data_IF_873468741543
#
_entry.id   IF_873468741543
#
_cell.length_a   1.000
_cell.length_b   1.000
_cell.length_c   1.000
_cell.angle_alpha   90.00
_cell.angle_beta   90.00
_cell.angle_gamma   90.00
#
_symmetry.space_group_name_H-M   'P 1'
#
loop_
_entity.id
_entity.type
_entity.pdbx_description
1 polymer ?
#
# COMPACT_ATOMS: atom_id res chain seq x y z
N UNK A 1 8.09 -20.01 -10.13
CA UNK A 1 6.84 -19.07 -10.38
C UNK A 1 6.06 -18.46 -9.33
N UNK A 2 6.04 -19.38 -7.99
CA UNK A 2 5.59 -19.17 -6.93
C UNK A 2 6.66 -18.23 -6.00
N UNK A 3 8.22 -18.16 -6.34
CA UNK A 3 8.78 -17.81 -4.96
C UNK A 3 8.45 -16.12 -5.11
N UNK A 4 8.73 -15.80 -6.67
CA UNK A 4 8.11 -14.16 -6.62
C UNK A 4 7.09 -13.65 -5.44
N UNK A 5 6.20 -14.19 -5.38
CA UNK A 5 4.95 -14.08 -4.41
C UNK A 5 5.55 -13.75 -2.71
N UNK A 6 6.85 -14.54 -2.47
CA UNK A 6 7.20 -14.35 -1.06
C UNK A 6 7.86 -12.89 -0.64
N UNK A 7 7.26 -12.50 0.57
CA UNK A 7 8.54 -11.54 1.29
C UNK A 7 9.28 -11.32 1.14
N UNK A 8 10.76 -10.55 0.54
CA UNK A 8 11.80 -10.77 1.07
C UNK A 8 11.87 -9.47 1.61
N UNK A 9 12.57 -10.14 3.21
CA UNK A 9 13.43 -9.30 3.90
C UNK A 9 14.61 -8.98 3.51
N UNK A 10 14.85 -7.49 3.43
CA UNK A 10 15.99 -6.75 3.10
C UNK A 10 16.40 -5.97 4.18
N UNK A 11 16.00 -6.25 5.27
CA UNK A 11 16.78 -5.71 6.33
C UNK A 11 16.95 -4.34 6.45
N UNK A 12 16.02 -3.64 5.98
CA UNK A 12 15.97 -2.00 5.79
C UNK A 12 14.91 -1.45 7.25
N UNK A 13 15.96 -0.31 7.65
CA UNK A 13 15.06 0.17 9.23
C UNK A 13 13.63 0.03 9.11
N UNK A 14 12.93 0.77 8.01
CA UNK A 14 11.38 0.88 8.13
C UNK A 14 10.85 -0.92 8.47
N UNK A 15 11.46 -1.95 7.78
CA UNK A 15 10.97 -3.18 8.05
C UNK A 15 11.39 -3.75 9.69
N UNK A 16 12.05 -3.56 10.24
CA UNK A 16 12.36 -3.40 11.57
C UNK A 16 11.71 -2.54 12.76
N UNK A 17 11.48 -1.21 12.29
CA UNK A 17 9.99 -0.43 13.23
C UNK A 17 9.13 -1.44 13.45
N UNK A 18 8.52 -1.34 14.77
CA UNK A 18 7.44 -1.73 15.41
C UNK A 18 5.98 -1.65 14.44
N UNK A 19 5.43 -3.22 13.98
CA UNK A 19 4.61 -3.07 13.28
C UNK A 19 3.51 -1.79 13.28
N UNK A 20 2.99 -1.67 14.13
CA UNK A 20 2.37 -0.44 14.42
C UNK A 20 2.53 0.90 14.29
N UNK A 21 4.13 1.05 14.15
CA UNK A 21 4.54 1.92 14.18
C UNK A 21 4.38 2.60 12.24
N UNK A 22 4.98 1.43 11.96
CA UNK A 22 5.24 1.34 10.18
C UNK A 22 3.69 1.42 9.88
N UNK A 23 2.43 0.97 10.03
CA UNK A 23 1.26 0.73 10.11
C UNK A 23 1.07 2.07 10.32
N UNK A 24 1.22 3.13 11.15
CA UNK A 24 0.52 4.67 11.62
C UNK A 24 1.20 5.51 11.19
N UNK A 25 2.42 5.22 10.29
CA UNK A 25 3.20 6.19 9.16
C UNK A 25 2.46 5.90 7.93
N UNK A 26 2.14 5.19 7.55
CA UNK A 26 1.60 4.60 6.20
C UNK A 26 0.10 5.20 6.25
N UNK A 27 -0.82 5.17 7.33
CA UNK A 27 -1.70 5.67 7.43
C UNK A 27 -1.82 7.29 7.67
N UNK A 28 -1.10 7.65 8.09
CA UNK A 28 -0.87 9.44 7.97
C UNK A 28 -0.68 9.80 6.73
N UNK A 29 0.58 9.19 6.21
CA UNK A 29 0.55 9.01 4.80
C UNK A 29 -0.35 9.09 3.96
N UNK A 30 -1.16 8.58 3.77
CA UNK A 30 -2.26 7.79 3.21
C UNK A 30 -3.35 8.91 3.56
N UNK A 31 -3.73 9.04 4.60
CA UNK A 31 -4.61 9.82 5.05
C UNK A 31 -4.45 11.56 4.78
N UNK A 32 -3.12 12.00 4.74
CA UNK A 32 -2.96 13.29 4.08
C UNK A 32 -3.11 13.94 2.93
N UNK A 33 -2.23 12.14 2.28
CA UNK A 33 -2.60 12.31 0.53
C UNK A 33 -4.27 12.63 0.66
N UNK A 34 -5.32 12.36 0.93
CA UNK A 34 -6.76 12.14 0.77
C UNK A 34 -7.22 13.92 1.41
N UNK A 35 -6.58 14.02 2.18
CA UNK A 35 -7.40 15.22 3.12
C UNK A 35 -6.80 16.50 2.39
N UNK A 36 -5.67 16.67 1.87
CA UNK A 36 -4.72 17.87 1.20
C UNK A 36 -5.72 17.85 -0.25
N UNK A 37 -5.65 19.01 -0.59
CA UNK A 37 -6.29 19.34 -2.50
C UNK A 37 -5.24 20.20 -2.71
N UNK A 38 -4.08 20.62 -2.04
CA UNK A 38 -3.46 22.12 -2.48
C UNK A 38 -1.85 21.12 -3.13
N UNK A 39 -1.64 21.35 -4.86
CA UNK A 39 -0.58 20.62 -5.26
C UNK A 39 0.59 21.05 -4.55
N UNK A 40 1.14 21.90 -4.16
CA UNK A 40 2.19 22.12 -3.60
C UNK A 40 2.92 20.48 -2.37
N UNK A 41 1.73 20.50 -1.30
CA UNK A 41 1.10 19.62 -0.33
C UNK A 41 1.29 18.07 -0.77
N UNK A 42 0.77 17.71 -2.06
CA UNK A 42 0.57 16.76 -2.82
C UNK A 42 2.42 16.49 -3.06
N UNK A 43 2.04 17.45 -3.73
CA UNK A 43 4.03 17.01 -4.51
C UNK A 43 4.94 16.85 -3.41
N UNK A 44 5.34 17.42 -2.11
CA UNK A 44 5.41 17.10 -1.26
C UNK A 44 5.48 15.62 -0.57
N UNK A 45 4.16 15.28 -0.24
CA UNK A 45 4.00 14.10 0.04
C UNK A 45 4.34 13.10 -0.64
N UNK A 46 4.40 13.73 -2.14
CA UNK A 46 4.63 12.49 -3.06
C UNK A 46 6.61 12.07 -3.05
N UNK A 47 7.10 13.58 -2.80
CA UNK A 47 8.71 13.44 -2.64
C UNK A 47 9.04 12.28 -1.20
N UNK A 48 7.81 12.73 -0.41
CA UNK A 48 8.77 12.29 0.79
C UNK A 48 8.65 10.76 0.50
N UNK A 49 6.95 10.25 -0.04
CA UNK A 49 6.91 8.90 -0.28
C UNK A 49 7.68 8.20 -1.01
N UNK A 50 8.49 8.74 -1.71
CA UNK A 50 9.77 8.26 -3.27
C UNK A 50 10.56 8.46 -2.63
N UNK A 51 10.89 9.18 -1.69
CA UNK A 51 12.48 8.91 -0.68
C UNK A 51 12.38 8.06 0.24
N UNK A 52 11.16 7.36 0.67
CA UNK A 52 10.78 6.42 1.41
C UNK A 52 11.07 5.34 0.73
N UNK A 53 10.65 5.01 -0.49
CA UNK A 53 10.22 3.84 -1.34
C UNK A 53 12.22 3.57 -1.62
N UNK A 54 12.98 5.09 -2.00
CA UNK A 54 14.28 4.78 -2.44
C UNK A 54 15.38 3.95 -1.05
N UNK A 55 15.11 4.40 0.05
CA UNK A 55 15.47 3.91 1.05
C UNK A 55 15.44 2.80 1.48
N UNK A 56 13.60 2.28 1.54
CA UNK A 56 13.79 0.92 1.54
C UNK A 56 14.05 0.13 0.62
N UNK A 57 15.44 0.32 -0.66
CA UNK A 57 15.64 -0.61 -1.59
C UNK A 57 15.02 -1.76 -2.21
N UNK A 58 13.36 -0.51 -2.69
CA UNK A 58 12.12 -1.04 -3.32
C UNK A 58 12.21 -0.73 -4.53
N UNK A 59 13.21 0.03 -5.00
CA UNK A 59 12.95 0.57 -6.70
C UNK A 59 12.87 -0.19 -7.43
N UNK A 60 12.86 -1.14 -7.92
CA UNK A 60 12.95 -2.17 -9.28
C UNK A 60 11.52 -2.16 -9.44
N UNK A 61 10.54 -2.37 -8.06
CA UNK A 61 9.01 -2.69 -7.66
C UNK A 61 8.29 -1.60 -8.06
N UNK A 62 8.46 -0.35 -7.28
CA UNK A 62 7.73 1.11 -7.53
C UNK A 62 8.58 1.60 -9.02
N UNK A 63 9.33 1.20 -10.03
CA UNK A 63 9.53 1.73 -11.38
C UNK A 63 8.15 1.22 -12.01
N UNK A 64 7.88 -0.02 -12.19
CA UNK A 64 6.46 -0.71 -12.63
C UNK A 64 5.28 0.46 -12.05
N UNK A 65 5.00 0.16 -10.56
CA UNK A 65 3.99 1.03 -10.20
C UNK A 65 3.71 2.20 -10.65
N UNK A 66 5.01 3.29 -10.92
CA UNK A 66 5.12 4.52 -11.52
C UNK A 66 4.77 4.92 -12.78
N UNK A 67 5.70 3.69 -13.76
CA UNK A 67 4.74 3.77 -15.30
C UNK A 67 3.49 3.41 -15.46
N UNK A 68 2.99 2.56 -14.61
CA UNK A 68 1.50 2.37 -14.29
C UNK A 68 1.13 3.41 -14.21
N UNK A 69 1.15 3.82 -13.15
CA UNK A 69 0.29 5.44 -12.35
C UNK A 69 0.80 6.54 -13.25
N UNK A 70 1.40 6.73 -13.82
CA UNK A 70 2.03 8.07 -15.20
C UNK A 70 0.86 7.59 -16.42
N UNK A 71 1.15 6.53 -16.55
CA UNK A 71 0.02 6.68 -17.49
C UNK A 71 -1.26 6.56 -17.44
N UNK A 72 -1.89 6.39 -16.28
CA UNK A 72 -3.06 6.58 -15.78
C UNK A 72 -3.54 8.08 -15.74
N UNK A 73 -2.32 8.49 -14.35
CA UNK A 73 -2.15 10.29 -14.09
C UNK A 73 -2.39 10.91 -15.39
N UNK A 74 -1.63 10.51 -16.72
CA UNK A 74 -1.71 11.26 -17.77
C UNK A 74 -2.99 11.28 -18.49
N UNK A 75 -4.35 9.67 -18.31
CA UNK A 75 -5.21 9.84 -18.99
C UNK A 75 -6.34 10.65 -18.06
N UNK A 76 -5.91 10.77 -17.06
CA UNK A 76 -6.60 11.66 -16.33
C UNK A 76 -6.51 12.95 -16.45
N UNK A 77 -5.72 13.48 -16.59
CA UNK A 77 -5.27 15.01 -17.69
C UNK A 77 -5.69 15.10 -18.46
N UNK A 78 -6.13 14.23 -19.26
CA UNK A 78 -6.44 14.35 -20.57
C UNK A 78 -8.02 14.54 -20.69
N UNK A 79 -8.49 13.02 -19.71
CA UNK A 79 -10.33 13.17 -19.60
C UNK A 79 -10.77 14.28 -18.98
N UNK A 80 -10.00 14.83 -17.66
CA UNK A 80 -10.76 15.75 -17.18
C UNK A 80 -11.10 17.02 -17.24
N UNK A 81 -10.41 17.77 -18.45
CA UNK A 81 -10.80 18.90 -19.03
C UNK A 81 -11.36 18.61 -20.22
N UNK A 82 -12.09 17.64 -20.46
CA UNK A 82 -13.04 17.03 -21.66
C UNK A 82 -14.63 16.74 -20.85
N UNK A 83 -14.62 16.32 -19.55
CA UNK A 83 -15.21 16.34 -18.85
C UNK A 83 -16.29 17.62 -17.86
N UNK A 84 -15.19 17.93 -17.72
CA UNK A 84 -15.48 19.41 -16.36
C UNK A 84 -15.36 20.97 -16.91
N UNK A 85 -16.49 21.26 -17.11
CA UNK A 85 -16.67 23.09 -18.05
C UNK A 85 -16.75 24.01 -17.29
N UNK A 86 -16.11 24.26 -16.01
CA UNK A 86 -16.44 24.79 -15.23
C UNK A 86 -15.44 26.38 -15.06
N UNK A 87 -14.49 26.16 -15.62
CA UNK A 87 -12.97 27.18 -15.65
C UNK A 87 -13.79 28.48 -16.83
N UNK A 88 -12.80 29.50 -15.81
CA UNK A 88 -13.61 30.48 -16.38
C UNK A 88 -12.31 30.97 -17.62
N UNK A 89 -11.04 30.20 -17.57
CA UNK A 89 -10.01 30.73 -18.53
C UNK A 89 -9.98 29.56 -19.72
N UNK A 90 -11.04 29.93 -20.83
CA UNK A 90 -10.80 28.71 -22.06
C UNK A 90 -9.31 28.89 -22.67
N UNK A 91 -8.87 28.22 -22.87
CA UNK A 91 -7.54 27.86 -24.14
C UNK A 91 -8.17 27.67 -25.37
N UNK A 92 -8.71 27.04 -25.43
CA UNK A 92 -9.48 26.51 -26.89
C UNK A 92 -10.79 25.79 -26.73
N UNK A 93 -11.42 26.36 -27.71
CA UNK A 93 -13.17 26.06 -28.01
C UNK A 93 -12.86 24.96 -29.29
N UNK A 94 -13.07 23.48 -28.67
CA UNK A 94 -13.60 22.52 -30.20
C UNK A 94 -14.67 22.58 -30.57
N UNK A 95 -14.95 21.51 -31.60
CA UNK A 95 -16.42 21.63 -32.81
C UNK A 95 -17.44 21.25 -31.64
N UNK A 96 -18.56 21.89 -31.66
CA UNK A 96 -19.88 21.04 -30.93
C UNK A 96 -20.08 19.55 -31.66
N UNK A 97 -19.72 18.85 -30.42
CA UNK A 97 -19.96 17.48 -30.76
C UNK A 97 -21.66 16.99 -30.13
N UNK A 98 -22.25 16.19 -31.02
CA UNK A 98 -23.93 16.65 -30.51
C UNK A 98 -24.64 15.78 -29.62
N UNK A 99 -23.87 15.25 -28.80
CA UNK A 99 -23.73 14.29 -27.69
C UNK A 99 -22.76 14.98 -26.06
N UNK A 100 -21.60 15.56 -26.74
CA UNK A 100 -20.56 16.35 -25.24
C UNK A 100 -21.13 17.72 -24.92
N UNK A 101 -21.40 18.73 -26.04
CA UNK A 101 -21.16 19.68 -26.12
C UNK A 101 -20.62 20.49 -26.62
N UNK A 102 -20.42 21.86 -26.12
CA UNK A 102 -18.73 22.80 -26.43
C UNK A 102 -18.23 22.14 -26.06
N UNK A 103 -16.67 21.44 -26.32
CA UNK A 103 -15.60 20.83 -25.64
C UNK A 103 -14.62 22.11 -25.54
N UNK A 104 -14.80 22.99 -24.06
CA UNK A 104 -13.92 24.09 -24.11
C UNK A 104 -12.54 23.59 -22.84
N UNK A 105 -11.14 23.58 -23.61
CA UNK A 105 -10.66 22.75 -22.44
C UNK A 105 -10.19 24.21 -21.68
N UNK A 106 -9.91 24.45 -20.23
CA UNK A 106 -9.75 25.40 -19.35
C UNK A 106 -8.51 24.85 -18.61
N UNK A 107 -7.54 25.80 -18.25
CA UNK A 107 -6.37 25.73 -17.62
C UNK A 107 -6.48 25.03 -16.43
N UNK A 108 -7.93 25.53 -15.85
CA UNK A 108 -7.70 25.40 -14.30
C UNK A 108 -8.08 23.82 -14.34
N UNK A 109 -8.82 23.46 -15.91
CA UNK A 109 -9.12 21.53 -15.95
C UNK A 109 -7.85 21.03 -15.88
N UNK A 110 -6.85 21.20 -16.65
CA UNK A 110 -5.62 20.46 -16.82
C UNK A 110 -4.47 20.95 -15.58
N UNK A 111 -4.75 22.20 -14.90
CA UNK A 111 -4.07 21.99 -13.37
C UNK A 111 -4.83 21.14 -12.15
N UNK A 112 -6.37 20.91 -12.76
CA UNK A 112 -6.57 19.98 -11.03
C UNK A 112 -6.74 18.61 -11.43
N UNK A 113 -6.74 17.86 -13.32
CA UNK A 113 -5.89 17.02 -13.54
C UNK A 113 -4.72 16.37 -13.53
N UNK A 114 -4.15 17.67 -13.22
CA UNK A 114 -2.73 17.46 -13.15
C UNK A 114 -1.77 17.37 -11.00
N UNK A 115 -3.21 17.97 -10.81
CA UNK A 115 -3.04 17.70 -9.17
C UNK A 115 -3.58 16.56 -8.74
N UNK A 116 -4.56 15.99 -9.68
CA UNK A 116 -5.26 14.59 -9.13
C UNK A 116 -4.63 13.14 -9.64
N UNK A 117 -3.50 13.78 -10.82
CA UNK A 117 -2.76 12.73 -11.49
C UNK A 117 -1.71 12.65 -10.29
N UNK A 118 -1.13 13.55 -9.53
CA UNK A 118 0.17 13.76 -8.21
C UNK A 118 -0.86 13.00 -7.17
N UNK A 119 -1.52 13.50 -6.79
CA UNK A 119 -2.47 12.34 -5.61
C UNK A 119 -2.25 11.00 -5.80
N UNK A 120 -2.81 10.76 -7.32
CA UNK A 120 -3.07 9.09 -7.48
C UNK A 120 -1.39 8.19 -7.79
N UNK A 121 -0.54 9.20 -7.97
CA UNK A 121 0.95 8.54 -7.89
C UNK A 121 1.82 8.67 -6.50
N UNK A 122 0.68 9.88 -5.45
CA UNK A 122 1.50 9.54 -4.00
C UNK A 122 0.76 8.49 -3.45
N UNK A 123 -0.41 8.26 -3.98
CA UNK A 123 -1.51 6.65 -3.31
C UNK A 123 -0.58 5.45 -3.89
N UNK A 124 -0.43 5.76 -5.21
CA UNK A 124 0.24 4.35 -5.23
C UNK A 124 1.85 4.02 -5.04
N UNK A 125 2.09 5.02 -4.54
CA UNK A 125 3.82 4.92 -4.43
C UNK A 125 3.70 4.62 -2.48
N UNK A 126 2.99 5.36 -1.86
CA UNK A 126 2.54 4.54 -0.44
C UNK A 126 1.62 3.54 -0.48
N UNK A 127 1.26 2.87 -1.02
CA UNK A 127 0.69 1.09 -1.25
C UNK A 127 1.98 0.75 -1.60
N UNK A 128 3.07 1.13 -2.37
CA UNK A 128 4.51 0.06 -2.95
C UNK A 128 5.42 0.44 -1.69
N UNK A 129 5.61 1.24 -1.02
CA UNK A 129 5.99 1.23 0.53
C UNK A 129 4.92 -0.05 1.46
N UNK A 130 3.60 0.34 1.62
CA UNK A 130 2.75 -0.76 2.69
C UNK A 130 3.31 -2.30 2.01
N UNK A 131 3.49 -2.26 0.76
CA UNK A 131 4.05 -3.83 0.40
C UNK A 131 5.29 -4.11 0.85
N UNK A 132 6.39 -2.81 0.75
CA UNK A 132 7.61 -3.22 0.82
C UNK A 132 7.85 -3.72 2.23
N UNK A 133 7.24 -3.03 3.26
CA UNK A 133 7.55 -2.86 4.79
C UNK A 133 6.81 -3.75 5.48
N UNK A 134 5.76 -3.50 5.50
CA UNK A 134 4.90 -4.51 6.14
C UNK A 134 5.08 -5.70 5.83
N UNK A 135 5.73 -6.71 6.70
CA UNK A 135 5.50 -8.24 6.99
C UNK A 135 4.02 -8.78 7.29
N UNK A 136 3.65 -9.44 6.47
CA UNK A 136 2.08 -9.73 6.46
C UNK A 136 1.55 -10.41 8.01
N UNK A 137 3.15 -11.52 8.45
CA UNK A 137 2.51 -12.18 9.52
C UNK A 137 2.73 -11.25 10.87
N UNK A 138 3.65 -10.26 10.70
CA UNK A 138 3.42 -8.91 11.92
C UNK A 138 2.17 -8.05 11.94
N UNK A 139 1.62 -8.20 10.85
CA UNK A 139 0.55 -7.77 10.66
C UNK A 139 -0.59 -8.24 11.16
N UNK A 140 -0.45 -9.73 10.72
CA UNK A 140 -1.71 -10.48 11.56
C UNK A 140 -1.19 -10.79 13.31
N UNK A 141 0.06 -10.62 13.30
CA UNK A 141 0.14 -10.76 15.00
C UNK A 141 -0.60 -9.25 15.26
N UNK A 142 -0.86 -8.42 14.89
CA UNK A 142 -1.37 -6.96 15.47
C UNK A 142 -2.97 -7.50 16.02
N UNK A 143 -2.87 -7.82 14.98
CA UNK A 143 -4.48 -8.49 14.99
C UNK A 143 -4.83 -9.14 16.32
N UNK A 144 -4.07 -10.39 16.42
CA UNK A 144 -4.51 -11.55 17.31
C UNK A 144 -4.51 -11.24 18.93
N UNK A 145 -3.77 -9.89 19.14
CA UNK A 145 -4.91 -8.87 20.31
C UNK A 145 -5.90 -9.23 20.62
N UNK A 146 -6.56 -8.40 19.29
CA UNK A 146 -7.87 -8.09 20.07
C UNK A 146 -8.78 -9.91 19.24
N UNK A 147 -8.62 -10.41 18.46
CA UNK A 147 -9.38 -12.09 18.06
C UNK A 147 -8.13 -12.41 17.77
N UNK A 148 -7.85 -13.35 18.96
CA UNK A 148 -6.70 -14.70 19.08
C UNK A 148 -7.08 -15.79 18.22
N UNK A 149 -8.29 -16.01 17.97
CA UNK A 149 -9.07 -17.29 17.32
C UNK A 149 -8.93 -16.74 15.72
N UNK A 150 -9.35 -15.51 15.52
CA UNK A 150 -9.05 -15.15 13.79
C UNK A 150 -7.27 -14.89 13.62
N UNK A 151 -6.48 -14.65 14.19
CA UNK A 151 -5.52 -14.65 13.72
C UNK A 151 -4.85 -16.01 14.32
N UNK A 152 -5.45 -17.08 14.38
CA UNK A 152 -4.61 -18.52 14.37
C UNK A 152 -4.92 -18.72 13.35
N UNK A 153 -6.37 -18.79 12.72
CA UNK A 153 -6.84 -19.70 11.91
C UNK A 153 -6.29 -18.71 10.33
N UNK A 154 -6.36 -17.69 10.46
CA UNK A 154 -5.35 -16.34 9.65
C UNK A 154 -3.84 -17.29 9.22
N UNK A 155 -3.38 -17.51 10.05
CA UNK A 155 -1.76 -17.81 10.33
C UNK A 155 -1.43 -19.77 10.04
N UNK A 156 -3.21 -20.09 10.41
CA UNK A 156 -3.00 -21.33 9.21
C UNK A 156 -2.70 -21.39 7.96
N UNK A 157 -4.14 -20.58 8.33
CA UNK A 157 -4.12 -20.38 5.82
C UNK A 157 -2.74 -20.07 5.95
N UNK A 158 -2.17 -19.20 5.96
CA UNK A 158 -1.08 -18.80 5.14
C UNK A 158 -0.16 -19.30 5.42
N UNK A 159 0.12 -20.52 6.46
CA UNK A 159 1.29 -21.39 6.25
C UNK A 159 0.44 -22.98 5.48
N UNK A 160 -0.69 -23.17 5.49
CA UNK A 160 -1.41 -24.15 4.51
C UNK A 160 -1.22 -23.82 2.94
N UNK A 161 -1.23 -22.24 2.38
CA UNK A 161 -1.29 -21.77 1.38
C UNK A 161 -0.23 -22.38 0.65
N UNK A 162 1.34 -22.25 0.55
CA UNK A 162 2.19 -22.85 0.05
C UNK A 162 2.08 -24.15 -0.30
N UNK A 163 1.69 -24.70 1.24
CA UNK A 163 1.68 -26.56 1.00
C UNK A 163 1.06 -26.74 -0.47
N UNK A 164 -0.53 -26.49 -0.22
CA UNK A 164 -1.60 -26.52 -1.18
C UNK A 164 -1.42 -26.34 -2.27
N UNK A 165 -0.14 -25.33 -2.89
CA UNK A 165 0.28 -24.84 -4.22
C UNK A 165 1.39 -26.11 -4.19
N UNK A 166 1.96 -26.65 -3.47
CA UNK A 166 3.05 -27.66 -4.01
C UNK A 166 2.28 -28.94 -4.02
N UNK A 167 0.98 -29.30 -3.70
CA UNK A 167 0.06 -30.72 -3.68
C UNK A 167 -0.53 -30.56 -4.95
N UNK A 168 -0.97 -29.22 -4.78
CA UNK A 168 -1.69 -28.60 -6.59
C UNK A 168 -0.68 -29.20 -7.65
N UNK A 169 0.60 -29.08 -7.46
CA UNK A 169 1.10 -29.21 -8.58
C UNK A 169 1.93 -30.38 -8.90
N UNK A 170 1.83 -31.53 -7.47
CA UNK A 170 2.34 -32.92 -7.50
C UNK A 170 1.02 -33.44 -7.83
N UNK A 171 -0.20 -32.84 -7.39
CA UNK A 171 -1.60 -33.69 -7.95
C UNK A 171 -1.47 -33.34 -9.61
N UNK A 172 -1.45 -32.21 -10.25
CA UNK A 172 -1.52 -32.17 -11.52
C UNK A 172 -0.47 -32.68 -12.68
N UNK A 173 0.78 -33.18 -12.09
CA UNK A 173 1.56 -33.38 -12.71
C UNK A 173 1.09 -35.19 -12.72
N UNK A 174 0.86 -35.76 -11.37
CA UNK A 174 0.31 -37.19 -11.57
C UNK A 174 -0.51 -37.43 -12.73
N UNK A 175 -1.53 -36.57 -12.37
CA UNK A 175 -2.66 -36.31 -13.56
C UNK A 175 -1.84 -36.36 -14.90
N UNK A 176 -1.16 -35.72 -15.44
CA UNK A 176 -0.60 -35.71 -16.91
C UNK A 176 0.14 -36.83 -16.88
N UNK A 177 0.90 -37.60 -16.24
CA UNK A 177 1.86 -38.75 -16.39
C UNK A 177 0.56 -40.21 -16.35
N UNK A 178 -0.83 -39.79 -15.97
CA UNK A 178 -2.01 -40.68 -15.82
C UNK A 178 -2.79 -40.02 -18.02
N UNK A 179 -2.17 -39.23 -18.71
CA UNK A 179 -2.24 -38.55 -20.23
C UNK A 179 -3.79 -37.85 -19.90
N UNK A 180 -4.44 -37.13 -18.94
CA UNK A 180 -4.88 -36.16 -18.37
C UNK A 180 -3.93 -34.83 -19.13
N UNK A 181 -4.24 -34.38 -20.40
CA UNK A 181 -4.10 -33.03 -21.38
C UNK A 181 -5.02 -31.64 -20.91
N UNK A 182 -4.29 -31.31 -20.76
CA UNK A 182 -5.28 -29.62 -19.96
C UNK A 182 -4.85 -28.63 -20.93
N UNK A 183 -4.39 -28.95 -22.22
CA UNK A 183 -4.65 -27.90 -23.16
C UNK A 183 -5.27 -28.49 -24.08
N UNK A 184 -5.74 -29.63 -24.44
CA UNK A 184 -6.82 -30.05 -25.55
C UNK A 184 -8.42 -30.25 -24.88
N UNK A 185 -9.04 -29.77 -26.20
CA UNK A 185 -10.57 -30.04 -25.63
C UNK A 185 -11.34 -28.77 -25.98
N UNK A 186 -12.67 -28.71 -25.47
CA UNK A 186 -13.15 -28.04 -25.69
C UNK A 186 -13.34 -26.73 -23.95
N UNK A 187 -13.76 -25.80 -24.23
CA UNK A 187 -13.75 -25.46 -22.50
C UNK A 187 -14.17 -26.29 -21.69
N UNK A 188 -15.93 -26.73 -21.65
CA UNK A 188 -16.50 -27.64 -21.07
C UNK A 188 -15.61 -28.94 -20.41
N UNK A 189 -15.22 -29.23 -21.85
CA UNK A 189 -14.23 -30.57 -20.88
C UNK A 189 -12.54 -30.01 -20.28
N UNK A 190 -12.22 -28.90 -20.54
CA UNK A 190 -11.30 -28.26 -19.68
C UNK A 190 -11.87 -28.39 -18.25
N UNK A 191 -12.79 -27.69 -18.19
CA UNK A 191 -13.62 -27.53 -16.81
C UNK A 191 -13.19 -28.51 -16.17
N UNK A 192 -14.19 -29.67 -17.09
CA UNK A 192 -14.50 -31.01 -16.09
C UNK A 192 -13.08 -31.65 -15.75
N UNK A 193 -12.03 -31.74 -16.54
CA UNK A 193 -10.39 -31.88 -16.20
C UNK A 193 -10.15 -31.19 -15.01
N UNK A 194 -9.87 -29.93 -14.95
CA UNK A 194 -10.25 -29.32 -13.37
C UNK A 194 -10.44 -29.45 -12.78
N UNK A 195 -12.04 -29.54 -12.46
CA UNK A 195 -12.80 -30.51 -11.27
C UNK A 195 -12.03 -31.54 -10.41
N UNK A 196 -11.31 -32.56 -11.30
CA UNK A 196 -11.12 -33.87 -10.89
C UNK A 196 -9.65 -33.44 -9.79
N UNK A 197 -8.83 -32.40 -10.39
CA UNK A 197 -7.93 -31.27 -9.85
C UNK A 197 -8.09 -30.88 -8.67
N UNK A 198 -9.44 -30.20 -8.59
CA UNK A 198 -9.80 -29.70 -7.29
C UNK A 198 -10.38 -30.59 -6.20
N UNK A 199 -11.10 -31.57 -6.62
CA UNK A 199 -11.46 -32.69 -5.74
C UNK A 199 -10.19 -33.64 -5.14
N UNK A 200 -9.08 -33.32 -5.68
CA UNK A 200 -7.71 -34.28 -5.15
C UNK A 200 -7.29 -33.60 -4.14
N UNK A 201 -7.27 -31.95 -4.46
CA UNK A 201 -7.00 -30.63 -3.24
C UNK A 201 -7.75 -30.78 -2.42
N UNK A 202 -9.03 -30.59 -2.43
CA UNK A 202 -10.03 -30.71 -1.35
C UNK A 202 -10.13 -31.93 -0.35
N UNK A 203 -9.88 -33.06 -1.04
CA UNK A 203 -9.53 -34.10 0.04
C UNK A 203 -8.12 -34.22 0.72
N UNK A 204 -7.18 -33.54 0.31
CA UNK A 204 -5.77 -33.60 0.45
C UNK A 204 -6.01 -32.45 1.94
N UNK A 205 -6.46 -31.32 1.42
CA UNK A 205 -6.45 -30.30 2.46
C UNK A 205 -7.49 -30.39 3.65
N UNK A 206 -8.36 -31.43 3.16
CA UNK A 206 -9.54 -31.50 4.77
C UNK A 206 -8.74 -32.48 5.75
N UNK A 207 -7.65 -33.87 4.99
CA UNK A 207 -7.07 -34.97 5.52
C UNK A 207 -6.03 -33.92 6.31
N UNK A 208 -5.26 -32.92 5.75
CA UNK A 208 -4.02 -32.18 6.29
C UNK A 208 -5.14 -31.11 7.32
N UNK A 209 -6.13 -30.57 7.08
CA UNK A 209 -6.30 -29.72 8.38
C UNK A 209 -7.28 -30.75 9.90
N UNK A 210 -7.41 -32.05 9.29
CA UNK A 210 -8.04 -33.03 10.72
C UNK A 210 -6.41 -33.11 11.09
N UNK A 211 -5.60 -33.73 10.69
CA UNK A 211 -4.30 -33.84 11.55
C UNK A 211 -3.31 -32.45 12.22
N UNK A 212 -3.78 -31.53 12.02
CA UNK A 212 -3.56 -30.08 12.17
C UNK A 212 -4.46 -30.18 13.32
N UNK A 213 -5.80 -30.40 13.71
CA UNK A 213 -6.73 -30.42 14.90
C UNK A 213 -5.95 -31.40 15.76
N UNK A 214 -5.75 -32.48 15.52
CA UNK A 214 -5.41 -33.94 16.31
C UNK A 214 -4.39 -33.44 17.01
N UNK A 215 -2.93 -32.74 16.03
CA UNK A 215 -2.14 -32.51 16.83
C UNK A 215 -2.01 -31.00 17.95
N UNK A 216 -2.94 -30.48 16.84
CA UNK A 216 -3.16 -28.87 18.39
C UNK A 216 -3.73 -29.29 19.97
N UNK A 217 -5.22 -30.47 19.50
CA UNK A 217 -5.24 -31.25 20.76
C UNK A 217 -4.66 -32.30 21.35
N UNK A 218 -3.66 -32.94 21.00
CA UNK A 218 -2.54 -33.65 21.71
C UNK A 218 -1.33 -32.50 22.80
N UNK A 219 -1.61 -31.53 22.12
CA UNK A 219 -0.26 -29.98 22.59
C UNK A 219 -1.49 -29.43 23.56
N UNK A 220 -2.46 -30.15 23.64
CA UNK A 220 -3.38 -29.49 25.21
C UNK A 220 -3.83 -27.90 24.49
N UNK A 221 -4.05 -27.72 22.90
CA UNK A 221 -4.23 -26.76 22.57
C UNK A 221 -6.08 -26.50 23.04
N UNK A 222 -6.04 -25.29 24.02
CA UNK A 222 -7.70 -24.85 24.42
C UNK A 222 -7.59 -25.02 26.18
N UNK A 223 -6.58 -25.66 27.13
CA UNK A 223 -6.56 -26.01 28.02
C UNK A 223 -6.20 -24.86 29.69
N UNK A 224 -6.15 -23.67 28.49
CA UNK A 224 -5.58 -22.71 29.60
C UNK A 224 -5.57 -21.24 28.90
N UNK A 225 -4.57 -20.21 29.68
CA UNK A 225 -4.55 -18.89 29.52
C UNK A 225 -3.28 -19.08 28.00
N UNK A 226 -3.71 -18.31 27.32
CA UNK A 226 -2.17 -18.64 26.19
C UNK A 226 -1.05 -17.17 26.83
N UNK A 227 0.17 -17.70 26.46
CA UNK A 227 1.55 -16.92 26.35
C UNK A 227 2.14 -16.27 24.57
N UNK A 228 2.30 -15.84 24.79
CA UNK A 228 2.28 -15.47 23.09
C UNK A 228 4.37 -15.27 23.37
N UNK A 229 4.73 -16.09 22.49
CA UNK A 229 6.15 -16.35 22.46
C UNK A 229 7.20 -15.35 21.62
N UNK A 230 6.69 -14.60 20.46
CA UNK A 230 7.43 -13.83 19.48
C UNK A 230 6.23 -12.53 19.94
N UNK A 231 6.93 -12.03 21.38
CA UNK A 231 7.05 -10.21 21.32
C UNK A 231 7.96 -9.69 20.55
N UNK A 232 6.89 -8.00 19.81
CA UNK A 232 7.75 -7.23 18.94
C UNK A 232 7.82 -6.35 20.29
N UNK A 233 9.66 -5.92 20.50
CA UNK A 233 10.23 -5.19 21.29
C UNK A 233 9.95 -3.55 20.74
N UNK A 234 9.13 -2.88 21.83
CA UNK A 234 9.21 -1.91 21.81
C UNK A 234 10.49 -1.04 21.86
N UNK A 235 11.18 -0.08 20.98
CA UNK A 235 12.33 0.16 20.92
C UNK A 235 12.01 1.83 21.14
N UNK A 236 13.16 2.93 21.29
CA UNK A 236 12.42 4.00 21.74
C UNK A 236 12.48 4.98 20.41
N UNK A 237 13.31 4.47 19.45
CA UNK A 237 13.02 4.67 18.16
C UNK A 237 11.41 4.47 17.34
N UNK A 238 10.98 3.43 17.70
CA UNK A 238 9.23 3.42 17.47
C UNK A 238 8.59 4.87 17.96
N UNK A 239 8.78 5.16 19.39
CA UNK A 239 8.41 5.89 20.10
C UNK A 239 8.41 7.37 19.45
N UNK A 240 9.81 7.77 18.94
CA UNK A 240 10.37 8.92 18.14
C UNK A 240 9.34 8.50 16.94
N UNK A 241 9.50 7.82 15.84
CA UNK A 241 8.70 8.10 14.88
C UNK A 241 7.33 8.12 14.93
N UNK A 242 6.40 7.54 16.13
CA UNK A 242 5.16 7.44 16.56
C UNK A 242 4.65 8.74 16.84
N UNK A 243 5.92 9.60 17.83
CA UNK A 243 5.23 11.02 17.87
C UNK A 243 5.51 12.06 17.17
N UNK A 244 6.16 11.51 16.26
CA UNK A 244 6.74 12.55 14.78
C UNK A 244 4.97 12.31 13.81
N UNK A 245 4.73 11.08 13.74
CA UNK A 245 3.57 10.35 12.86
C UNK A 245 2.34 11.79 13.26
N UNK A 246 2.08 11.35 15.16
CA UNK A 246 1.25 12.45 15.36
C UNK A 246 1.50 13.76 15.55
N UNK A 247 2.71 14.33 15.50
CA UNK A 247 2.75 15.83 15.36
C UNK A 247 2.58 16.15 13.68
N UNK A 248 2.34 15.15 12.64
CA UNK A 248 2.34 15.34 11.85
C UNK A 248 0.78 15.38 11.31
N UNK A 249 0.04 14.93 12.00
CA UNK A 249 -1.44 14.49 12.15
C UNK A 249 -2.11 15.49 12.71
N UNK A 250 -1.61 16.56 13.76
CA UNK A 250 -2.01 17.33 14.68
C UNK A 250 -1.92 18.67 13.58
N UNK A 251 -1.05 18.99 13.01
CA UNK A 251 -0.06 20.41 12.05
C UNK A 251 -0.84 20.05 11.18
N UNK A 252 -1.53 18.95 10.31
CA UNK A 252 -1.87 18.51 9.13
C UNK A 252 -3.29 19.29 9.94
N UNK A 253 -4.02 19.05 10.67
CA UNK A 253 -5.30 19.25 10.79
C UNK A 253 -5.88 20.85 11.16
N UNK A 254 -4.67 20.87 12.01
CA UNK A 254 -4.62 22.49 11.94
C UNK A 254 -4.50 23.49 10.59
N UNK A 255 -4.06 22.57 9.98
CA UNK A 255 -3.50 23.66 8.75
C UNK A 255 -4.70 23.33 7.73
N UNK A 256 -5.56 22.32 7.94
CA UNK A 256 -7.29 21.66 7.24
C UNK A 256 -8.02 23.12 7.86
N UNK A 257 -8.24 23.35 8.99
CA UNK A 257 -8.85 24.01 9.61
C UNK A 257 -8.96 25.53 9.80
N UNK A 258 -7.85 26.02 9.12
CA UNK A 258 -7.38 27.13 9.09
C UNK A 258 -7.49 27.27 6.90
N UNK A 259 -7.94 26.15 6.39
CA UNK A 259 -8.03 26.31 4.89
C UNK A 259 -6.79 26.67 3.97
N UNK A 260 -5.93 26.74 4.83
CA UNK A 260 -4.36 26.52 3.95
C UNK A 260 -4.09 24.82 3.23
N UNK A 261 -4.80 24.05 3.01
CA UNK A 261 -5.14 22.67 2.76
C UNK A 261 -5.69 22.77 1.57
N UNK A 262 -6.81 23.41 1.50
CA UNK A 262 -7.67 23.73 0.58
C UNK A 262 -7.50 24.67 -0.72
N UNK A 263 -6.81 24.08 -2.00
CA UNK A 263 -6.93 24.97 -3.53
C UNK A 263 -8.01 25.05 -3.84
N UNK A 264 -8.62 25.63 -4.64
CA UNK A 264 -9.95 26.02 -5.32
C UNK A 264 -9.41 26.11 -6.51
N UNK A 265 -9.55 25.03 -7.03
CA UNK A 265 -9.46 25.17 -8.66
C UNK A 265 -10.16 25.80 -9.61
N UNK A 266 -11.32 26.09 -9.38
CA UNK A 266 -12.44 26.30 -9.86
C UNK A 266 -13.06 27.61 -8.74
N UNK A 267 -13.62 29.16 -9.78
CA UNK A 267 -13.14 29.55 -11.07
C UNK A 267 -12.37 29.90 -12.05
N UNK A 268 -11.33 30.41 -10.43
CA UNK A 268 -9.99 30.80 -10.90
C UNK A 268 -9.02 30.42 -9.79
N UNK A 269 -7.69 29.92 -10.51
CA UNK A 269 -6.63 29.54 -9.89
C UNK A 269 -6.27 30.34 -9.06
N UNK A 270 -6.38 30.10 -7.56
CA UNK A 270 -6.40 30.89 -6.23
C UNK A 270 -5.03 30.95 -6.32
N UNK A 271 -4.49 31.67 -5.30
CA UNK A 271 -2.69 31.91 -5.29
C UNK A 271 -2.19 31.07 -4.46
N UNK A 272 -0.83 30.48 -5.06
CA UNK A 272 -0.14 29.06 -4.66
C UNK A 272 -0.05 29.29 -3.19
N UNK A 273 0.16 30.60 -2.84
CA UNK A 273 0.62 31.10 -1.31
C UNK A 273 -0.33 32.01 -0.99
N UNK A 274 -1.37 32.43 -0.47
CA UNK A 274 -1.65 33.08 -0.27
C UNK A 274 -0.98 34.07 1.49
N UNK A 275 -0.58 33.32 2.49
CA UNK A 275 0.52 33.92 3.25
C UNK A 275 1.88 33.17 3.64
N UNK A 276 2.63 33.45 4.10
CA UNK A 276 3.88 32.65 4.34
C UNK A 276 4.05 31.85 5.51
N UNK A 277 2.79 32.14 6.16
CA UNK A 277 2.55 30.46 6.97
C UNK A 277 2.44 29.38 6.70
N UNK A 278 2.06 28.92 5.57
CA UNK A 278 1.53 28.15 4.94
C UNK A 278 2.74 27.37 4.07
N UNK A 279 3.86 27.90 4.20
CA UNK A 279 5.22 27.85 3.58
C UNK A 279 5.45 27.04 4.93
N UNK A 280 5.40 27.53 6.04
CA UNK A 280 6.20 27.25 7.45
C UNK A 280 5.35 26.05 8.01
N UNK A 281 3.89 25.96 7.60
CA UNK A 281 3.10 25.04 8.06
C UNK A 281 3.55 23.69 7.10
N UNK A 282 3.81 23.57 5.71
CA UNK A 282 4.03 22.65 5.24
C UNK A 282 5.45 22.26 5.15
N UNK A 283 6.55 23.24 5.86
CA UNK A 283 7.75 22.60 5.82
C UNK A 283 7.82 21.54 7.27
N UNK A 284 7.47 22.04 8.38
CA UNK A 284 6.72 21.45 9.69
C UNK A 284 6.54 19.87 8.96
N UNK A 285 5.01 19.44 8.53
CA UNK A 285 4.87 18.45 7.97
C UNK A 285 5.89 17.91 7.15
N UNK A 286 6.03 18.09 6.00
CA UNK A 286 7.43 17.66 5.51
C UNK A 286 8.09 17.01 5.81
N UNK A 287 9.20 18.01 7.16
CA UNK A 287 9.99 17.63 8.15
C UNK A 287 10.07 16.27 9.36
N UNK A 288 8.36 16.58 9.61
CA UNK A 288 8.04 15.26 10.40
C UNK A 288 7.87 13.93 9.78
N UNK A 289 7.54 14.33 8.51
CA UNK A 289 7.35 13.19 7.69
C UNK A 289 8.62 12.68 7.08
N UNK A 290 9.72 13.14 6.98
CA UNK A 290 11.13 12.79 7.02
C UNK A 290 11.68 12.62 8.15
N UNK A 291 11.40 12.78 8.91
CA UNK A 291 12.17 12.11 10.04
C UNK A 291 12.48 10.12 10.40
N UNK A 292 11.53 9.44 10.22
CA UNK A 292 11.86 8.42 9.92
C UNK A 292 12.57 7.68 8.57
N UNK A 293 12.93 8.98 7.80
CA UNK A 293 13.92 8.51 6.39
C UNK A 293 15.23 9.14 6.93
N UNK A 294 15.12 9.71 7.63
CA UNK A 294 16.42 10.22 8.62
C UNK A 294 17.17 9.56 9.02
N UNK A 295 16.11 9.11 10.04
CA UNK A 295 16.75 8.05 10.60
C UNK A 295 17.45 6.61 9.32
N UNK A 296 15.89 6.11 9.14
CA UNK A 296 16.78 5.33 8.00
C UNK A 296 17.95 5.13 7.26
N UNK A 297 18.37 6.63 7.24
CA UNK A 297 19.45 7.09 6.13
C UNK A 297 20.95 6.86 7.25
N UNK A 298 20.36 7.40 8.37
CA UNK A 298 21.54 7.58 9.77
C UNK A 298 21.83 5.76 9.82
N UNK A 299 21.07 5.21 10.05
CA UNK A 299 21.42 3.36 10.33
C UNK A 299 22.18 3.12 9.16
N UNK A 300 21.82 3.12 8.03
CA UNK A 300 23.01 2.55 6.87
C UNK A 300 24.06 3.29 6.61
N UNK A 301 24.35 4.69 7.14
CA UNK A 301 25.76 5.04 7.24
C UNK A 301 26.29 4.80 8.67
N UNK A 302 26.03 4.58 10.02
CA UNK A 302 26.15 4.53 11.25
C UNK A 302 26.29 3.58 11.81
N UNK A 303 27.23 2.68 11.96
CA UNK A 303 27.24 1.11 12.95
C UNK A 303 26.97 1.83 13.98
N UNK A 304 27.61 3.05 14.68
CA UNK A 304 27.12 2.51 16.13
C UNK A 304 25.20 3.30 16.93
N UNK A 305 24.76 3.14 15.74
CA UNK A 305 22.87 3.07 16.08
C UNK A 305 22.99 1.49 16.00
N UNK A 306 23.59 0.65 15.01
CA UNK A 306 23.15 -1.14 14.73
C UNK A 306 23.07 -1.42 16.43
N UNK A 307 24.48 -1.21 17.08
CA UNK A 307 24.52 -1.96 18.17
C UNK A 307 24.24 -1.90 19.69
N UNK A 308 23.25 -0.49 19.85
CA UNK A 308 23.00 -0.35 21.66
C UNK A 308 21.54 -0.11 21.36
N UNK A 309 20.68 0.05 20.30
CA UNK A 309 19.34 0.42 20.56
C UNK A 309 18.16 -0.16 19.55
#
# INVERSE_FOLDING_TARGET
MLEHLFYEDKGVLLQNLHSVTALGYLAVLFTLALLFSHPLYLAGIFLVSALAVVTAGAMEKWEFYLKAGLWMALLIMVINPLAFHAGKTILWRGPTLPILGNVSICLEAICYGAAMGIRLLAVLTIFCLAAAVVHPDKFLSLFSRFAYKSALVVSLATRMLPAAARDLANAREMLQMRGVDYGAGNLRERLKKYSWLLDILLLSSLEGALQIAEAMQARAFGTGPRSCYRRELKRPRDLLCFTACCFALVFSFYAKVKGYGDYNYYPQLGVLVPHPSSLILLGIILGSLALPLVLNWGWKHWPYLRSKI
#
